data_IF_650004772943
#
_entry.id   IF_650004772943
#
_cell.length_a   1.000
_cell.length_b   1.000
_cell.length_c   1.000
_cell.angle_alpha   90.00
_cell.angle_beta   90.00
_cell.angle_gamma   90.00
#
_symmetry.space_group_name_H-M   'P 1'
#
loop_
_entity.id
_entity.type
_entity.pdbx_description
1 polymer ?
#
# COMPACT_ATOMS: atom_id res chain seq x y z
N UNK A 1 -13.48 -6.61 8.98
CA UNK A 1 -12.34 -7.85 8.34
C UNK A 1 -11.68 -6.15 7.53
N UNK A 2 -10.93 -7.01 7.19
CA UNK A 2 -10.32 -6.19 6.19
C UNK A 2 -10.77 -6.01 4.75
N UNK A 3 -11.24 -5.43 4.35
CA UNK A 3 -11.82 -5.13 2.89
C UNK A 3 -11.06 -5.57 1.57
N UNK A 4 -11.36 -5.43 0.63
CA UNK A 4 -10.83 -5.87 -0.54
C UNK A 4 -9.31 -4.74 -0.89
N UNK A 5 -8.54 -5.35 -1.35
CA UNK A 5 -7.27 -4.38 -1.56
C UNK A 5 -7.20 -3.59 -2.91
N UNK A 6 -7.26 -2.29 -2.30
CA UNK A 6 -7.29 -0.92 -3.54
C UNK A 6 -5.87 -0.93 -3.28
N UNK A 7 -5.58 -0.61 -4.97
CA UNK A 7 -4.72 0.40 -5.84
C UNK A 7 -4.27 1.89 -5.03
N UNK A 8 -3.26 1.83 -4.41
CA UNK A 8 -2.55 3.01 -3.61
C UNK A 8 -2.03 3.80 -5.11
N UNK A 9 -1.34 3.07 -5.18
CA UNK A 9 -0.44 4.04 -6.74
C UNK A 9 0.96 3.47 -6.72
N UNK A 10 1.76 3.72 -7.74
CA UNK A 10 2.81 3.10 -8.29
C UNK A 10 4.09 4.42 -7.96
N UNK A 11 5.20 4.28 -7.65
CA UNK A 11 6.56 5.09 -7.61
C UNK A 11 7.42 4.41 -7.83
N UNK A 12 8.79 4.71 -8.58
CA UNK A 12 9.97 4.58 -8.12
C UNK A 12 10.81 4.72 -7.53
N UNK A 13 10.36 5.31 -6.45
CA UNK A 13 11.13 6.12 -4.88
C UNK A 13 10.52 4.56 -4.08
N UNK A 14 11.51 4.66 -3.32
CA UNK A 14 11.21 3.88 -2.04
C UNK A 14 10.14 4.49 -0.78
N UNK A 15 9.44 5.57 -1.22
CA UNK A 15 8.39 6.02 -0.32
C UNK A 15 7.42 6.60 -1.43
N UNK A 16 6.44 6.83 -1.06
CA UNK A 16 5.03 6.87 -1.39
C UNK A 16 4.25 7.61 -0.44
N UNK A 17 3.45 8.76 -0.13
CA UNK A 17 2.27 8.98 0.96
C UNK A 17 0.96 8.79 -0.19
N UNK A 18 0.60 8.51 1.03
CA UNK A 18 -0.77 8.05 0.51
C UNK A 18 -2.45 8.91 1.08
N UNK A 19 -3.14 9.59 0.47
CA UNK A 19 -3.64 10.90 0.73
C UNK A 19 -5.55 10.34 0.63
N UNK A 20 -6.00 11.01 1.11
CA UNK A 20 -7.80 10.69 1.72
C UNK A 20 -7.89 9.97 2.54
N UNK A 21 -6.72 8.97 3.48
CA UNK A 21 -7.56 8.33 4.26
C UNK A 21 -8.25 9.04 5.46
N UNK A 22 -9.10 8.73 5.94
CA UNK A 22 -9.84 8.80 6.98
C UNK A 22 -9.48 8.55 8.18
N UNK A 23 -9.28 9.94 9.30
CA UNK A 23 -8.48 9.61 10.34
C UNK A 23 -9.47 9.17 11.48
N UNK A 24 -8.13 8.27 12.38
CA UNK A 24 -8.46 7.27 13.42
C UNK A 24 -8.70 5.40 12.50
N UNK A 25 -9.14 5.42 11.49
CA UNK A 25 -9.09 4.59 10.48
C UNK A 25 -7.81 3.19 10.58
N UNK A 26 -8.14 1.79 10.97
CA UNK A 26 -6.92 1.09 10.16
C UNK A 26 -6.52 0.82 9.17
N UNK A 27 -5.28 0.99 8.49
CA UNK A 27 -5.10 0.51 7.24
C UNK A 27 -4.01 -0.21 7.13
N UNK A 28 -4.41 -1.08 5.73
CA UNK A 28 -2.88 -2.32 5.81
C UNK A 28 -2.16 -1.61 4.75
N UNK A 29 -1.26 -1.66 4.05
CA UNK A 29 -0.26 -1.71 3.34
C UNK A 29 0.40 -2.62 2.73
N UNK A 30 0.71 -2.95 1.59
CA UNK A 30 1.33 -4.11 1.35
C UNK A 30 2.02 -3.45 -0.21
N UNK A 31 3.37 -3.59 -0.73
CA UNK A 31 4.42 -3.22 -1.86
C UNK A 31 4.86 -4.57 -2.63
N UNK A 32 4.51 -4.41 -3.69
CA UNK A 32 5.21 -5.43 -4.84
C UNK A 32 6.27 -4.42 -5.67
N UNK A 33 7.49 -4.93 -6.21
CA UNK A 33 8.20 -4.71 -7.00
C UNK A 33 7.96 -4.69 -8.85
N UNK A 34 7.63 -3.60 -9.39
CA UNK A 34 6.81 -4.20 -10.78
C UNK A 34 8.43 -3.79 -11.84
N UNK A 35 8.52 -4.55 -12.27
CA UNK A 35 9.44 -4.34 -13.33
C UNK A 35 9.20 -4.55 -15.08
N UNK A 36 10.15 -4.63 -15.92
CA UNK A 36 9.79 -4.71 -17.26
C UNK A 36 8.78 -6.30 -17.26
N UNK A 37 9.53 -7.18 -16.70
CA UNK A 37 9.20 -8.78 -16.84
C UNK A 37 7.81 -9.26 -15.67
N UNK A 38 7.46 -8.31 -15.37
CA UNK A 38 5.93 -8.29 -14.24
C UNK A 38 6.23 -8.16 -12.61
N UNK A 39 5.32 -8.11 -12.33
CA UNK A 39 5.03 -7.75 -10.06
C UNK A 39 5.85 -8.85 -10.04
N UNK A 40 6.55 -8.69 -8.79
CA UNK A 40 6.95 -9.83 -7.72
C UNK A 40 5.93 -9.91 -7.04
N UNK A 41 5.88 -10.83 -6.17
CA UNK A 41 4.99 -11.53 -4.76
C UNK A 41 4.65 -10.07 -4.45
N UNK A 42 4.02 -10.07 -3.01
CA UNK A 42 3.69 -8.73 -2.63
C UNK A 42 4.57 -9.21 -1.06
N UNK A 43 5.14 -7.67 -0.18
CA UNK A 43 5.39 -7.90 1.03
C UNK A 43 4.32 -8.27 2.12
N UNK A 44 4.85 -8.58 2.94
CA UNK A 44 3.51 -8.51 4.50
C UNK A 44 3.30 -7.58 4.59
N UNK A 45 2.18 -7.79 5.25
CA UNK A 45 0.95 -6.23 5.34
C UNK A 45 2.16 -5.12 6.39
N UNK A 46 2.04 -3.98 6.26
CA UNK A 46 2.19 -3.01 7.42
C UNK A 46 0.67 -2.66 7.80
N UNK A 47 0.92 -2.30 9.13
CA UNK A 47 -0.66 -1.68 9.78
C UNK A 47 -0.62 -0.66 10.26
N UNK A 48 -1.28 0.83 9.79
CA UNK A 48 -0.59 2.15 10.18
C UNK A 48 -2.07 2.58 10.79
N UNK A 49 -2.40 3.32 11.70
CA UNK A 49 -3.39 3.93 12.04
C UNK A 49 -3.63 5.57 11.47
N UNK A 50 -4.23 5.98 10.31
CA UNK A 50 -4.27 7.16 10.13
C UNK A 50 -4.37 8.46 11.34
N UNK A 51 -3.76 9.22 11.22
CA UNK A 51 -4.02 10.46 12.07
C UNK A 51 -5.08 10.97 11.93
#
# INVERSE_FOLDING_TARGET
>A
QAGPWTHAGVTPRSSYIVEGLDSGKRYYFRVAAVTLNGQSPWSNHAVKVAP
#
